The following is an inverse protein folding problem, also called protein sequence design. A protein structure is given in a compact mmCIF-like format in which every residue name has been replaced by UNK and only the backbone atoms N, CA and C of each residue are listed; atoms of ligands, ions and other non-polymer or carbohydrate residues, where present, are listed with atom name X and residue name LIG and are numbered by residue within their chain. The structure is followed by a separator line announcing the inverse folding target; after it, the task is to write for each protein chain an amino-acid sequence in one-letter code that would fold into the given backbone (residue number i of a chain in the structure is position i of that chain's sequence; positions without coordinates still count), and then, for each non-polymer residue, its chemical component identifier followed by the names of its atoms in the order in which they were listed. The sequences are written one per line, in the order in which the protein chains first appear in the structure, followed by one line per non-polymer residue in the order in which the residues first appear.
data_IF_144885474539
#
_entry.id   IF_144885474539
#
_cell.length_a   1.000
_cell.length_b   1.000
_cell.length_c   1.000
_cell.angle_alpha   90.00
_cell.angle_beta   90.00
_cell.angle_gamma   90.00
#
_symmetry.space_group_name_H-M   'P 1'
#
loop_
_entity.id
_entity.type
_entity.pdbx_description
1 polymer ?
#
# COMPACT_ATOMS: atom_id res chain seq x y z
N UNK A 1 6.53 -18.99 21.10
CA UNK A 1 5.32 -19.16 20.52
C UNK A 1 5.59 -17.72 19.77
N UNK A 2 5.93 -17.46 18.63
CA UNK A 2 5.74 -15.59 18.27
C UNK A 2 4.53 -15.53 18.15
N UNK A 3 3.85 -14.42 18.63
CA UNK A 3 2.52 -13.63 18.57
C UNK A 3 2.65 -12.79 16.95
N UNK A 4 1.84 -13.01 15.75
CA UNK A 4 1.78 -12.53 14.78
C UNK A 4 1.11 -11.41 14.80
N UNK A 5 1.01 -10.11 14.60
CA UNK A 5 0.34 -8.80 14.81
C UNK A 5 0.25 -8.76 13.12
N UNK A 6 -1.34 -8.82 13.14
CA UNK A 6 -2.14 -8.29 11.57
C UNK A 6 -1.89 -6.87 11.48
N UNK A 7 -1.83 -6.64 9.96
CA UNK A 7 -1.62 -5.44 9.50
C UNK A 7 -2.49 -5.40 8.19
N UNK A 8 -2.83 -4.22 7.66
CA UNK A 8 -3.33 -4.00 6.74
C UNK A 8 -2.47 -2.60 5.94
N UNK A 9 -2.46 -3.06 4.32
CA UNK A 9 -2.12 -1.45 3.28
C UNK A 9 -2.75 -1.37 2.04
N UNK A 10 -2.53 -0.05 1.71
CA UNK A 10 -2.75 0.15 0.30
C UNK A 10 -2.13 -0.13 -0.49
N UNK A 11 -1.97 -0.48 -2.19
CA UNK A 11 -1.69 -0.69 -2.92
C UNK A 11 -2.47 0.75 -3.66
N UNK A 12 -2.05 1.99 -3.95
CA UNK A 12 -2.70 2.60 -4.58
C UNK A 12 -2.16 3.17 -5.96
N UNK A 13 -2.98 3.39 -7.01
CA UNK A 13 -2.50 4.06 -8.22
C UNK A 13 -3.72 4.66 -8.91
N UNK A 14 -3.10 5.00 -9.72
CA UNK A 14 -4.29 6.11 -10.68
C UNK A 14 -3.53 6.45 -12.03
N UNK A 15 -4.16 6.48 -12.89
CA UNK A 15 -3.76 6.92 -14.40
C UNK A 15 -3.96 5.25 -15.16
N UNK A 16 -3.70 5.33 -16.65
CA UNK A 16 -3.63 4.37 -17.06
C UNK A 16 -2.34 3.82 -18.02
N UNK A 17 -2.11 2.65 -18.47
CA UNK A 17 -0.99 2.73 -19.35
C UNK A 17 0.08 3.34 -18.93
N UNK A 18 1.07 4.06 -20.02
CA UNK A 18 2.41 5.26 -19.39
C UNK A 18 1.71 6.32 -18.52
N UNK A 19 0.77 6.55 -18.45
CA UNK A 19 0.60 7.63 -17.14
C UNK A 19 0.10 6.67 -15.70
N UNK A 20 -0.63 5.87 -15.50
CA UNK A 20 0.04 4.80 -14.60
C UNK A 20 1.04 5.38 -13.75
N UNK A 21 0.62 5.73 -12.40
CA UNK A 21 1.39 6.07 -11.23
C UNK A 21 1.01 5.33 -9.93
N UNK A 22 1.78 5.30 -9.37
CA UNK A 22 2.17 4.07 -8.23
C UNK A 22 2.30 5.02 -6.79
N UNK A 23 1.58 4.64 -5.90
CA UNK A 23 1.67 6.13 -4.22
C UNK A 23 2.80 5.18 -3.46
N UNK A 24 4.05 5.38 -3.14
CA UNK A 24 4.75 4.69 -2.28
C UNK A 24 4.73 6.21 -1.31
N UNK A 25 5.22 5.88 -0.09
CA UNK A 25 5.76 7.01 1.30
C UNK A 25 6.70 6.28 2.06
N UNK A 26 7.30 7.12 2.60
CA UNK A 26 8.71 6.80 3.24
C UNK A 26 7.85 5.71 4.85
N UNK A 27 9.05 5.14 5.13
CA UNK A 27 8.90 4.34 6.23
C UNK A 27 9.36 5.50 7.35
N UNK A 28 8.54 5.48 8.64
CA UNK A 28 8.66 6.02 9.91
C UNK A 28 9.89 5.06 10.51
N UNK A 29 10.24 3.92 10.24
CA UNK A 29 11.30 2.72 11.25
C UNK A 29 12.27 2.70 10.48
N UNK A 30 12.73 3.44 8.91
CA UNK A 30 13.81 2.85 8.44
C UNK A 30 13.96 4.44 7.69
N UNK A 31 14.65 5.19 7.92
CA UNK A 31 14.56 6.50 7.16
C UNK A 31 15.30 5.82 5.61
N UNK A 32 15.14 6.87 4.76
CA UNK A 32 15.62 6.53 3.24
C UNK A 32 14.66 5.55 2.58
N UNK A 33 13.89 4.54 3.38
CA UNK A 33 13.27 3.27 2.73
C UNK A 33 11.81 4.07 2.65
N UNK A 34 11.57 3.55 0.88
CA UNK A 34 9.97 3.49 0.59
C UNK A 34 9.43 2.13 0.40
N UNK A 35 7.82 2.80 1.01
CA UNK A 35 7.11 1.26 1.43
C UNK A 35 5.56 1.83 0.73
N UNK A 36 4.56 0.98 0.76
CA UNK A 36 3.28 1.10 0.50
C UNK A 36 2.87 1.62 2.03
N UNK A 37 1.82 2.13 2.16
CA UNK A 37 1.31 2.80 3.21
C UNK A 37 0.68 1.59 3.83
N UNK A 38 0.60 0.99 5.57
CA UNK A 38 0.41 0.32 6.14
C UNK A 38 0.19 0.67 7.24
N UNK A 39 -0.32 -0.44 8.01
CA UNK A 39 -0.75 -0.15 9.98
C UNK A 39 -1.25 -0.88 10.44
N UNK A 40 -1.34 -0.93 11.81
CA UNK A 40 -2.11 -2.46 12.79
C UNK A 40 -3.72 -2.31 12.22
N UNK A 41 -4.64 -3.34 12.07
CA UNK A 41 -6.07 -3.77 12.30
C UNK A 41 -6.35 -3.33 13.45
N UNK A 42 -7.23 -1.89 13.57
CA UNK A 42 -7.67 -2.06 14.86
C UNK A 42 -8.84 -2.82 15.18
N UNK A 43 -9.65 -2.47 16.49
CA UNK A 43 -10.40 -3.55 16.76
C UNK A 43 -12.13 -3.13 16.34
N UNK A 44 -12.48 -4.16 15.73
CA UNK A 44 -13.44 -3.93 15.40
C UNK A 44 -13.63 -3.94 13.47
N UNK A 45 -12.53 -3.36 13.04
CA UNK A 45 -12.36 -3.10 11.62
C UNK A 45 -11.71 -4.35 11.11
N UNK A 46 -12.07 -4.30 9.39
CA UNK A 46 -11.64 -5.41 8.89
C UNK A 46 -10.51 -4.92 8.15
N UNK A 47 -9.78 -6.06 7.76
CA UNK A 47 -8.81 -5.74 7.72
C UNK A 47 -7.99 -4.64 6.17
N UNK A 48 -9.40 -4.90 4.54
CA UNK A 48 -9.89 -4.13 4.47
C UNK A 48 -10.24 -2.48 4.75
N UNK A 49 -11.10 -2.35 5.62
CA UNK A 49 -11.14 -1.10 6.65
C UNK A 49 -9.75 -0.29 6.89
N UNK A 50 -9.27 -1.20 7.35
CA UNK A 50 -7.62 -0.61 7.38
C UNK A 50 -6.87 -0.51 6.61
N UNK A 51 -6.53 -1.06 5.77
CA UNK A 51 -5.59 -0.55 4.33
C UNK A 51 -6.26 0.40 3.89
N UNK A 52 -7.62 1.18 3.43
CA UNK A 52 -8.11 1.96 3.08
C UNK A 52 -7.77 3.33 4.23
N UNK A 53 -8.16 3.08 5.31
CA UNK A 53 -7.51 3.85 6.73
C UNK A 53 -6.52 4.53 6.49
N UNK A 54 -5.25 3.60 6.46
CA UNK A 54 -3.99 3.37 6.73
C UNK A 54 -3.57 4.20 5.39
N UNK A 55 -3.93 3.67 4.06
CA UNK A 55 -3.65 4.41 3.02
C UNK A 55 -3.92 6.26 3.10
N UNK A 56 -4.90 6.81 3.68
CA UNK A 56 -5.82 8.25 3.91
C UNK A 56 -4.88 8.74 5.17
N UNK A 57 -4.57 7.86 6.21
CA UNK A 57 -3.56 8.67 7.15
C UNK A 57 -2.35 8.62 6.77
N UNK A 58 -1.76 8.04 6.06
CA UNK A 58 -0.32 8.28 5.78
C UNK A 58 0.00 9.10 4.65
N UNK A 59 -0.71 8.51 3.55
CA UNK A 59 -0.84 9.53 2.52
C UNK A 59 -1.90 10.59 1.67
N UNK A 60 -3.14 10.99 2.69
CA UNK A 60 -4.29 11.79 2.12
C UNK A 60 -5.03 11.20 1.24
N UNK A 61 -4.71 9.72 0.43
CA UNK A 61 -5.43 9.09 -0.60
C UNK A 61 -6.62 8.44 -0.37
N UNK A 62 -7.35 8.71 -0.87
CA UNK A 62 -8.69 7.98 -0.89
C UNK A 62 -9.21 7.42 -2.19
N UNK A 63 -9.87 6.29 -2.38
CA UNK A 63 -10.53 5.74 -4.04
C UNK A 63 -11.42 4.69 -3.45
N UNK A 64 -11.55 3.51 -4.41
CA UNK A 64 -12.19 2.66 -4.83
C UNK A 64 -11.45 0.95 -4.55
N UNK A 65 -12.01 0.86 -3.74
CA UNK A 65 -11.21 -0.27 -2.87
C UNK A 65 -11.49 -1.49 -4.00
N UNK A 66 -10.33 -1.93 -4.89
CA UNK A 66 -10.73 -3.10 -6.14
C UNK A 66 -10.32 -4.62 -5.50
N UNK A 67 -9.98 -4.53 -3.85
CA UNK A 67 -9.70 -6.26 -3.27
C UNK A 67 -8.49 -5.85 -2.89
N UNK A 68 -8.14 -7.57 -2.42
CA UNK A 68 -6.92 -8.13 -1.78
C UNK A 68 -5.89 -8.28 -2.65
N UNK A 69 -4.58 -7.90 -2.70
CA UNK A 69 -3.32 -8.44 -3.38
C UNK A 69 -2.47 -9.54 -2.95
N UNK A 70 -2.77 -10.95 -3.75
CA UNK A 70 -1.72 -12.06 -2.87
C UNK A 70 -2.00 -12.50 -1.60
N UNK A 71 -1.19 -12.98 -1.12
CA UNK A 71 -1.14 -13.47 0.05
C UNK A 71 -0.46 -12.46 0.79
N UNK A 72 -0.69 -12.45 2.51
CA UNK A 72 -0.39 -11.37 3.29
C UNK A 72 1.06 -11.54 3.67
N UNK A 73 2.26 -10.71 3.33
CA UNK A 73 3.29 -10.67 3.25
C UNK A 73 3.91 -10.52 4.84
N UNK A 74 5.05 -11.40 5.34
CA UNK A 74 5.40 -11.25 6.83
C UNK A 74 7.03 -10.71 7.09
N UNK A 75 7.09 -9.90 7.74
CA UNK A 75 7.83 -9.16 8.15
C UNK A 75 8.41 -9.40 9.69
N UNK A 76 9.37 -9.23 9.86
CA UNK A 76 9.85 -8.88 12.02
C UNK A 76 10.60 -7.63 12.30
N UNK A 77 10.14 -7.13 13.16
CA UNK A 77 10.66 -6.02 13.51
C UNK A 77 10.55 -5.95 14.85
N UNK A 78 11.80 -5.35 15.46
CA UNK A 78 11.78 -5.41 16.75
C UNK A 78 11.20 -6.00 17.89
N UNK A 79 11.26 -7.88 16.98
CA UNK A 79 11.18 -8.68 18.08
C UNK A 79 9.69 -9.20 17.78
N UNK A 80 9.21 -8.47 16.99
CA UNK A 80 7.81 -8.90 16.67
C UNK A 80 7.67 -9.52 15.15
N UNK A 81 6.43 -10.50 14.96
CA UNK A 81 6.10 -10.70 13.03
C UNK A 81 5.13 -9.84 13.51
N UNK A 82 4.90 -9.33 11.75
CA UNK A 82 3.84 -8.64 11.03
C UNK A 82 3.39 -8.97 10.13
N UNK A 83 2.44 -9.36 9.77
CA UNK A 83 1.61 -10.24 8.32
C UNK A 83 0.79 -9.38 8.11
N UNK A 84 1.11 -8.23 6.86
CA UNK A 84 0.51 -7.58 6.06
C UNK A 84 -0.12 -7.90 5.11
N UNK A 85 -2.00 -7.47 4.95
CA UNK A 85 -2.49 -7.94 3.92
C UNK A 85 -3.07 -6.99 2.79
N UNK A 86 -2.25 -6.32 1.85
CA UNK A 86 -2.34 -5.39 0.98
C UNK A 86 -3.60 -5.25 0.11
N UNK A 87 -4.23 -4.33 -0.20
CA UNK A 87 -5.59 -4.29 -1.35
C UNK A 87 -5.16 -3.19 -1.93
N UNK A 88 -5.83 -3.34 -3.10
CA UNK A 88 -5.78 -2.27 -4.31
C UNK A 88 -6.56 -1.70 -4.45
N UNK A 89 -6.08 -0.11 -4.14
CA UNK A 89 -7.09 1.17 -4.41
C UNK A 89 -6.75 1.76 -5.99
N UNK A 90 -8.17 2.00 -6.68
CA UNK A 90 -7.78 3.25 -7.49
C UNK A 90 -7.91 4.52 -6.46
N UNK A 91 -7.34 4.73 -6.82
CA UNK A 91 -7.44 6.64 -6.37
C UNK A 91 -8.28 7.37 -7.28
N UNK A 92 -9.43 8.02 -6.45
CA UNK A 92 -10.02 8.99 -6.44
C UNK A 92 -10.06 10.48 -6.05
N UNK A 93 -9.36 10.41 -4.79
CA UNK A 93 -9.41 11.93 -4.18
C UNK A 93 -7.89 12.07 -3.53
N UNK A 94 -7.16 13.11 -3.43
CA UNK A 94 -6.09 13.45 -2.39
C UNK A 94 -5.63 14.62 -1.41
N UNK A 95 -5.58 14.51 -0.77
CA UNK A 95 -5.66 15.48 0.41
C UNK A 95 -4.19 15.18 1.33
N UNK A 96 -4.13 16.35 2.19
CA UNK A 96 -2.75 16.43 2.56
C UNK A 96 -2.84 15.31 3.91
N UNK A 97 -1.75 14.66 3.58
CA UNK A 97 -1.11 13.86 4.75
C UNK A 97 -1.39 13.93 6.17
N UNK A 98 -2.11 13.44 7.38
CA UNK A 98 -2.47 13.51 8.27
C UNK A 98 -0.86 13.72 9.21
N UNK A 99 -0.32 12.17 8.65
CA UNK A 99 0.81 11.78 9.76
C UNK A 99 2.37 12.32 9.33
N UNK A 100 2.15 13.33 8.21
CA UNK A 100 3.69 13.95 7.76
C UNK A 100 4.25 13.14 7.33
N UNK A 101 4.46 12.64 6.51
CA UNK A 101 5.49 11.48 5.60
C UNK A 101 5.38 11.61 4.21
N UNK A 102 6.54 11.84 3.52
CA UNK A 102 6.74 12.24 2.46
C UNK A 102 6.52 11.21 1.39
N UNK A 103 5.33 11.56 0.73
CA UNK A 103 4.93 10.65 -0.74
C UNK A 103 5.42 11.05 -2.03
N UNK A 104 5.35 10.04 -2.67
CA UNK A 104 5.40 9.91 -4.07
C UNK A 104 4.82 8.96 -4.90
N UNK A 105 4.34 9.81 -5.70
CA UNK A 105 3.54 9.47 -7.44
C UNK A 105 4.15 8.89 -8.22
N UNK A 106 4.73 7.54 -8.65
CA UNK A 106 5.88 7.24 -9.14
C UNK A 106 5.45 6.49 -10.49
N UNK A 107 5.72 6.37 -12.18
CA UNK A 107 5.54 5.83 -13.04
C UNK A 107 5.58 4.13 -12.46
N UNK A 108 5.18 3.65 -12.97
CA UNK A 108 5.12 2.22 -12.30
C UNK A 108 6.71 1.26 -12.65
N UNK A 109 7.01 1.67 -13.20
CA UNK A 109 9.01 0.74 -13.42
C UNK A 109 9.57 1.89 -12.74
N UNK A 110 9.40 2.67 -12.12
CA UNK A 110 10.26 3.94 -10.76
C UNK A 110 9.55 3.26 -9.62
N UNK A 111 8.32 2.84 -9.09
CA UNK A 111 7.94 2.74 -8.17
C UNK A 111 8.46 1.22 -7.92
N UNK A 112 8.60 0.53 -9.02
CA UNK A 112 9.21 -1.23 -8.38
C UNK A 112 10.92 -0.94 -8.04
N UNK A 113 11.45 -0.29 -8.94
CA UNK A 113 12.60 0.14 -8.26
C UNK A 113 12.81 0.82 -7.07
N UNK A 114 11.98 1.79 -7.04
CA UNK A 114 12.45 2.67 -5.76
C UNK A 114 11.95 1.97 -4.15
N UNK A 115 11.03 0.74 -4.40
CA UNK A 115 10.63 -0.05 -3.36
C UNK A 115 11.76 -0.72 -2.35
N UNK A 116 11.63 -0.60 -1.19
CA UNK A 116 12.75 -1.21 -0.70
C UNK A 116 13.33 -2.48 -0.50
N UNK A 117 11.62 -2.93 -0.45
CA UNK A 117 11.42 -4.62 -0.15
C UNK A 117 11.32 -5.63 -1.71
N UNK A 118 12.10 -6.66 -1.75
CA UNK A 118 11.71 -7.03 -3.16
C UNK A 118 10.66 -8.01 -2.98
N UNK A 119 9.61 -8.26 -1.80
CA UNK A 119 8.34 -8.98 -1.69
C UNK A 119 6.99 -7.94 -2.06
N UNK A 120 7.36 -6.83 -1.83
CA UNK A 120 6.43 -6.17 -2.38
C UNK A 120 6.52 -5.49 -3.66
N UNK A 121 7.73 -5.49 -4.36
CA UNK A 121 7.90 -5.32 -5.32
C UNK A 121 7.14 -6.38 -6.15
N UNK A 122 7.40 -7.86 -6.13
CA UNK A 122 6.57 -8.68 -6.64
C UNK A 122 5.25 -8.63 -6.33
N UNK A 123 4.57 -8.49 -5.55
CA UNK A 123 3.41 -7.77 -5.41
C UNK A 123 2.84 -6.84 -5.82
N UNK A 124 3.51 -5.42 -6.48
CA UNK A 124 3.16 -4.31 -7.10
C UNK A 124 3.13 -5.39 -8.83
N UNK A 125 3.72 -6.08 -9.29
CA UNK A 125 3.66 -6.80 -10.36
C UNK A 125 2.87 -7.43 -11.12
N UNK A 126 2.00 -8.26 -9.40
CA UNK A 126 1.01 -9.31 -9.18
C UNK A 126 -0.24 -8.56 -9.36
N UNK A 127 -0.03 -7.62 -9.21
CA UNK A 127 -1.14 -6.54 -9.08
C UNK A 127 -1.49 -5.69 -10.16
N UNK A 128 -0.59 -5.27 -11.48
CA UNK A 128 -0.58 -4.63 -12.58
C UNK A 128 -1.71 -5.38 -13.55
N UNK A 129 -1.79 -6.29 -14.12
CA UNK A 129 -3.52 -6.82 -14.99
C UNK A 129 -4.38 -5.96 -14.06
N UNK A 130 -4.85 -6.15 -12.97
CA UNK A 130 -5.70 -5.41 -12.19
C UNK A 130 -6.21 -4.38 -12.36
N UNK A 131 -4.95 -3.36 -12.53
CA UNK A 131 -4.87 -1.71 -12.42
C UNK A 131 -5.18 -1.33 -13.97
N UNK A 132 -5.37 -2.32 -14.96
CA UNK A 132 -5.61 -1.85 -16.54
C UNK A 132 -6.96 -2.59 -16.95
N UNK A 133 -7.29 -3.00 -16.05
CA UNK A 133 -8.67 -3.59 -16.09
C UNK A 133 -9.81 -3.01 -16.96
N UNK A 134 -10.42 -2.45 -18.01
CA UNK A 134 -11.52 -1.56 -17.93
C UNK A 134 -12.19 -0.75 -16.96
N UNK A 135 -12.85 0.10 -16.96
CA UNK A 135 -13.87 0.73 -15.78
C UNK A 135 -14.96 0.11 -16.52
N UNK A 136 -15.98 -0.58 -15.91
CA UNK A 136 -17.11 -0.28 -15.87
C UNK A 136 -17.67 0.56 -15.79
N UNK A 137 -18.51 1.03 -17.06
CA UNK A 137 -19.17 2.42 -17.00
C UNK A 137 -21.01 2.28 -15.98
#
# INVERSE_FOLDING_TARGET
MAVTVPQAGGIAFRGSGRSLSILLVTSKKQAGFWIFPKGHIEHGETAAEAGVRETEEEAGVTGDLLGPVGAPLEYDWAGKRYSVQYFLIRATAEAPASDGRTIAWLPFEEALARLSFDDTSRLLREARPRMEAPRRA
#
